data_IF_319370560556
#
_entry.id   IF_319370560556
#
_cell.length_a   1.000
_cell.length_b   1.000
_cell.length_c   1.000
_cell.angle_alpha   90.00
_cell.angle_beta   90.00
_cell.angle_gamma   90.00
#
_symmetry.space_group_name_H-M   'P 1'
#
loop_
_entity.id
_entity.type
_entity.pdbx_description
1 polymer ?
#
# COMPACT_ATOMS: atom_id res chain seq x y z
N UNK A 1 -6.62 -15.13 20.56
CA UNK A 1 -5.68 -16.26 19.79
C UNK A 1 -5.96 -15.67 18.26
N UNK A 2 -7.04 -15.45 18.05
CA UNK A 2 -7.81 -15.08 16.18
C UNK A 2 -6.80 -13.50 15.65
N UNK A 3 -6.49 -12.63 16.86
CA UNK A 3 -5.63 -11.46 15.45
C UNK A 3 -4.72 -11.88 15.91
N UNK A 4 -3.89 -12.49 16.64
CA UNK A 4 -2.25 -13.02 15.97
C UNK A 4 -2.52 -13.83 14.73
N UNK A 5 -3.50 -15.18 14.81
CA UNK A 5 -3.19 -15.75 13.63
C UNK A 5 -3.76 -15.24 12.38
N UNK A 6 -4.65 -13.95 12.64
CA UNK A 6 -5.09 -13.28 11.16
C UNK A 6 -3.82 -12.48 10.97
N UNK A 7 -3.10 -11.75 11.99
CA UNK A 7 -1.28 -10.82 11.66
C UNK A 7 -0.41 -11.82 11.04
N UNK A 8 -0.64 -13.37 11.73
CA UNK A 8 0.51 -14.14 10.74
C UNK A 8 -0.21 -14.89 9.22
N UNK A 9 -1.12 -14.08 8.98
CA UNK A 9 -1.80 -14.48 7.82
C UNK A 9 -1.33 -13.68 6.78
N UNK A 10 -1.56 -12.62 7.81
CA UNK A 10 -1.51 -10.85 6.56
C UNK A 10 0.17 -11.09 6.38
N UNK A 11 1.10 -11.53 7.51
CA UNK A 11 2.53 -11.17 6.95
C UNK A 11 2.97 -11.82 5.85
N UNK A 12 2.24 -13.24 5.56
CA UNK A 12 2.52 -13.54 4.43
C UNK A 12 2.07 -13.26 2.88
N UNK A 13 1.05 -11.97 3.02
CA UNK A 13 0.85 -11.53 2.17
C UNK A 13 1.67 -10.47 1.19
N UNK A 14 1.89 -10.77 -0.12
CA UNK A 14 2.48 -9.64 -1.12
C UNK A 14 2.60 -8.41 -1.10
N UNK A 15 1.36 -7.80 -0.82
CA UNK A 15 1.04 -6.29 -0.81
C UNK A 15 0.22 -6.24 -0.08
N UNK A 16 -0.14 -4.40 0.42
CA UNK A 16 -1.36 -4.14 1.04
C UNK A 16 -0.84 -3.33 2.50
N UNK A 17 -1.52 -2.55 2.97
CA UNK A 17 -1.13 -1.52 3.90
C UNK A 17 -1.00 -1.97 5.13
N UNK A 18 -1.90 -2.96 5.65
CA UNK A 18 -0.98 -3.45 6.96
C UNK A 18 0.11 -4.88 6.67
N UNK A 19 0.19 -5.41 5.73
CA UNK A 19 1.18 -6.38 5.21
C UNK A 19 2.66 -5.43 5.13
N UNK A 20 2.74 -4.27 4.73
CA UNK A 20 3.68 -3.59 4.45
C UNK A 20 4.22 -3.08 5.74
N UNK A 21 2.79 -2.09 6.93
CA UNK A 21 3.10 -2.19 8.03
C UNK A 21 3.73 -3.39 8.90
N UNK A 22 3.78 -4.72 8.48
CA UNK A 22 4.35 -5.89 9.33
C UNK A 22 5.66 -6.33 8.75
N UNK A 23 5.87 -5.70 7.66
CA UNK A 23 7.26 -6.04 6.89
C UNK A 23 8.30 -4.92 7.45
N UNK A 24 7.76 -3.86 7.34
CA UNK A 24 8.81 -2.81 7.88
C UNK A 24 9.20 -2.75 9.86
N UNK A 25 8.09 -3.49 10.52
CA UNK A 25 8.42 -3.90 11.38
C UNK A 25 8.96 -4.82 12.28
N UNK A 26 8.50 -6.11 11.22
CA UNK A 26 9.23 -7.03 11.69
C UNK A 26 10.95 -7.30 10.84
N UNK A 27 10.83 -6.44 9.93
CA UNK A 27 12.54 -5.77 9.76
C UNK A 27 13.08 -5.06 10.48
N UNK A 28 12.64 -4.71 11.59
CA UNK A 28 13.71 -3.61 12.24
C UNK A 28 13.59 -4.35 13.58
N UNK A 29 12.50 -4.67 14.42
CA UNK A 29 12.19 -5.79 15.80
C UNK A 29 11.96 -7.26 15.24
N UNK A 30 11.99 -8.01 14.55
CA UNK A 30 11.63 -9.37 14.15
C UNK A 30 10.13 -9.94 14.30
N UNK A 31 9.94 -10.93 14.10
CA UNK A 31 8.73 -11.19 13.75
C UNK A 31 7.78 -11.27 14.77
N UNK A 32 8.32 -12.02 16.31
CA UNK A 32 7.16 -12.35 17.44
C UNK A 32 6.65 -10.52 17.64
N UNK A 33 7.29 -9.89 17.68
CA UNK A 33 7.25 -8.15 18.13
C UNK A 33 6.25 -7.71 16.87
N UNK A 34 6.03 -7.69 15.43
CA UNK A 34 5.83 -7.64 14.79
C UNK A 34 4.44 -7.95 14.74
N UNK A 35 4.03 -9.26 14.85
CA UNK A 35 3.06 -10.45 15.01
C UNK A 35 2.04 -9.64 16.16
N UNK A 36 2.66 -8.83 17.03
CA UNK A 36 2.00 -8.75 18.43
C UNK A 36 1.54 -7.09 18.08
N UNK A 37 2.01 -6.65 17.43
CA UNK A 37 2.08 -5.19 17.24
C UNK A 37 0.90 -4.96 15.91
N UNK A 38 0.66 -5.88 15.13
CA UNK A 38 0.01 -5.33 13.77
C UNK A 38 -1.45 -6.25 14.60
N UNK A 39 -1.84 -7.25 15.42
CA UNK A 39 -2.54 -7.90 15.95
C UNK A 39 -3.31 -6.78 17.15
N UNK A 40 -2.65 -6.11 17.93
CA UNK A 40 -3.16 -4.63 18.76
C UNK A 40 -3.63 -3.88 17.64
N UNK A 41 -3.15 -3.27 16.43
CA UNK A 41 -3.40 -2.60 15.44
C UNK A 41 -4.93 -3.19 14.72
N UNK A 42 -4.95 -4.35 14.31
CA UNK A 42 -6.50 -5.29 13.81
C UNK A 42 -7.32 -5.13 14.81
N UNK A 43 -6.72 -5.29 15.85
CA UNK A 43 -8.04 -4.78 16.92
C UNK A 43 -8.35 -3.42 17.32
N UNK A 44 -7.90 -2.42 17.44
CA UNK A 44 -8.53 -1.30 17.22
C UNK A 44 -9.33 -0.88 15.86
N UNK A 45 -8.69 -0.98 14.95
CA UNK A 45 -9.29 -1.01 13.26
C UNK A 45 -10.68 -1.68 13.71
N UNK A 46 -11.09 -3.03 13.92
CA UNK A 46 -12.40 -3.50 14.19
C UNK A 46 -13.33 -3.08 15.63
N UNK A 47 -12.63 -2.65 16.46
CA UNK A 47 -13.44 -2.13 17.47
C UNK A 47 -14.08 -0.53 17.02
N UNK A 48 -13.19 0.25 16.02
CA UNK A 48 -13.32 1.83 15.54
C UNK A 48 -14.64 1.15 14.67
N UNK A 49 -14.41 0.05 13.96
CA UNK A 49 -15.79 -0.32 13.22
C UNK A 49 -17.01 -0.25 13.66
N UNK A 50 -17.21 -1.58 14.79
CA UNK A 50 -17.92 -1.90 15.50
C UNK A 50 -18.46 -1.19 16.06
N UNK A 51 -17.39 -0.25 17.05
CA UNK A 51 -18.33 0.80 17.99
C UNK A 51 -18.53 2.24 17.55
N UNK A 52 -17.89 2.67 16.61
CA UNK A 52 -18.15 3.92 16.07
C UNK A 52 -18.70 4.07 14.89
N UNK A 53 -18.87 2.54 14.15
CA UNK A 53 -19.65 2.64 12.74
C UNK A 53 -18.76 3.20 11.46
N UNK A 54 -17.37 3.23 11.82
CA UNK A 54 -16.58 3.80 10.67
C UNK A 54 -15.95 2.68 9.89
N UNK A 55 -16.21 2.96 8.71
CA UNK A 55 -15.61 1.98 7.55
C UNK A 55 -14.68 2.28 7.69
N UNK A 56 -13.51 1.04 7.25
CA UNK A 56 -12.70 0.87 7.20
C UNK A 56 -12.00 1.75 6.30
N UNK A 57 -10.73 2.66 5.85
CA UNK A 57 -10.30 3.66 5.38
C UNK A 57 -8.89 3.35 5.64
N UNK A 58 -8.26 2.33 4.88
CA UNK A 58 -6.48 1.99 4.68
C UNK A 58 -6.04 3.23 4.23
N UNK A 59 -4.57 4.17 4.92
CA UNK A 59 -4.11 5.04 4.12
C UNK A 59 -3.51 5.15 2.67
N UNK A 60 -3.55 3.63 2.40
CA UNK A 60 -3.30 4.07 1.26
C UNK A 60 -4.40 3.05 0.58
N UNK A 61 -4.94 3.45 -0.39
CA UNK A 61 -5.85 2.96 -1.38
C UNK A 61 -5.20 1.55 -1.57
N UNK A 62 -6.11 0.47 -2.18
CA UNK A 62 -5.65 -0.47 -2.97
C UNK A 62 -5.70 -0.22 -4.44
N UNK A 63 -4.54 0.10 -4.65
CA UNK A 63 -4.26 0.45 -6.24
C UNK A 63 -4.50 -0.90 -6.98
N UNK A 64 -5.06 -1.10 -7.75
CA UNK A 64 -4.50 -2.13 -8.80
C UNK A 64 -3.77 -2.03 -9.56
N UNK A 65 -2.85 -3.77 -9.75
CA UNK A 65 -1.42 -3.43 -10.24
C UNK A 65 -1.17 -2.85 -11.27
N UNK A 66 -2.85 -2.63 -12.66
CA UNK A 66 -2.62 -1.83 -13.99
C UNK A 66 -2.57 -0.04 -13.39
N UNK A 67 -3.44 0.64 -12.40
CA UNK A 67 -2.94 1.58 -11.58
C UNK A 67 -1.65 2.01 -11.52
N UNK A 68 -1.20 1.05 -10.68
CA UNK A 68 0.06 1.11 -10.05
C UNK A 68 1.49 1.22 -11.23
N UNK A 69 0.94 0.07 -12.40
CA UNK A 69 1.96 0.48 -13.70
C UNK A 69 1.71 1.78 -14.36
N UNK A 70 0.01 2.51 -14.55
CA UNK A 70 0.06 3.41 -15.34
C UNK A 70 0.79 4.51 -14.75
N UNK A 71 0.71 4.98 -13.46
CA UNK A 71 1.10 5.90 -12.66
C UNK A 71 3.09 5.89 -12.94
N UNK A 72 3.55 4.56 -12.57
CA UNK A 72 4.92 4.58 -13.20
C UNK A 72 5.54 4.63 -14.34
N UNK A 73 4.38 4.33 -15.35
CA UNK A 73 4.36 5.11 -16.96
C UNK A 73 4.44 6.47 -16.58
N UNK A 74 3.76 7.03 -16.33
CA UNK A 74 3.27 8.19 -16.35
C UNK A 74 4.60 9.38 -15.31
N UNK A 75 4.99 8.47 -14.61
CA UNK A 75 6.18 9.23 -13.78
C UNK A 75 7.32 9.29 -14.74
N UNK A 76 7.62 8.29 -15.30
CA UNK A 76 8.61 8.00 -16.55
C UNK A 76 8.54 8.82 -17.47
N UNK A 77 7.27 9.19 -18.20
CA UNK A 77 7.19 10.03 -19.32
C UNK A 77 7.53 11.06 -18.41
N UNK A 78 7.30 12.01 -17.29
CA UNK A 78 7.15 12.65 -16.73
C UNK A 78 9.13 13.09 -16.45
N UNK A 79 9.95 12.17 -16.43
CA UNK A 79 10.75 12.16 -16.15
C UNK A 79 11.89 12.57 -17.47
N UNK A 80 11.35 11.68 -18.43
CA UNK A 80 11.85 12.09 -19.69
C UNK A 80 11.59 13.34 -20.37
N UNK A 81 10.48 14.07 -19.89
CA UNK A 81 10.13 15.08 -20.40
C UNK A 81 11.08 16.22 -20.00
N UNK A 82 11.03 16.36 -18.80
CA UNK A 82 11.78 17.50 -18.14
C UNK A 82 13.67 16.72 -18.09
N UNK A 83 14.03 15.52 -18.32
CA UNK A 83 15.57 15.52 -18.84
C UNK A 83 15.99 15.90 -20.41
N UNK A 84 14.73 15.99 -21.19
CA UNK A 84 14.76 16.30 -22.76
C UNK A 84 14.41 17.63 -22.99
N UNK A 85 13.84 18.35 -21.68
CA UNK A 85 13.09 19.42 -22.33
C UNK A 85 12.16 19.67 -23.17
N UNK A 86 11.15 18.06 -23.44
CA UNK A 86 10.49 18.24 -24.10
C UNK A 86 9.05 19.35 -23.90
N UNK A 87 8.65 19.94 -25.03
CA UNK A 87 7.55 20.92 -25.26
C UNK A 87 6.40 20.28 -25.46
N UNK A 88 5.14 20.78 -25.52
CA UNK A 88 3.80 19.61 -26.48
C UNK A 88 4.52 19.96 -27.87
N UNK A 89 5.00 20.82 -28.27
CA UNK A 89 5.65 20.93 -29.85
C UNK A 89 6.08 19.37 -30.33
N UNK A 90 6.74 19.33 -29.24
CA UNK A 90 7.96 18.04 -29.48
C UNK A 90 6.94 16.46 -29.62
N UNK A 91 6.02 16.44 -29.48
CA UNK A 91 5.42 15.08 -28.60
C UNK A 91 3.79 15.24 -29.57
N UNK A 92 4.28 13.91 -30.25
CA UNK A 92 2.85 14.35 -31.29
C UNK A 92 1.87 12.48 -30.84
N UNK A 93 0.87 13.12 -29.98
CA UNK A 93 -0.05 11.99 -29.42
C UNK A 93 -0.92 11.17 -30.75
N UNK A 94 -0.48 9.99 -30.86
CA UNK A 94 -1.91 9.66 -32.10
C UNK A 94 -2.60 8.57 -30.89
N UNK A 95 -4.08 9.74 -31.54
CA UNK A 95 -5.08 8.89 -30.71
C UNK A 95 -5.72 7.99 -31.47
N UNK A 96 -5.71 6.75 -30.79
CA UNK A 96 -6.34 5.26 -31.54
C UNK A 96 -8.08 4.93 -30.90
#
# INVERSE_FOLDING_TARGET
>A
IAFRNTANAIGNLKEGWLADFFKRLNYKKGRATAVSALARKLAVIIWNMLVKGQSYQPPSLYLFLDEKRKIAAAKRIQKQITKFGLTDRDIEITKY
#
